data_IF_373449312599
#
_entry.id   IF_373449312599
#
_cell.length_a   1.000
_cell.length_b   1.000
_cell.length_c   1.000
_cell.angle_alpha   90.00
_cell.angle_beta   90.00
_cell.angle_gamma   90.00
#
_symmetry.space_group_name_H-M   'P 1'
#
loop_
_entity.id
_entity.type
_entity.pdbx_description
1 polymer ?
#
# COMPACT_ATOMS: atom_id res chain seq x y z
N UNK A 1 -16.38 16.90 -7.75
CA UNK A 1 -16.16 16.87 -8.93
C UNK A 1 -13.90 16.14 -8.87
N UNK A 2 -14.01 15.54 -7.33
CA UNK A 2 -12.78 15.07 -7.73
C UNK A 2 -12.35 13.75 -8.22
N UNK A 3 -13.68 12.97 -8.88
CA UNK A 3 -13.27 12.16 -9.52
C UNK A 3 -13.61 12.17 -11.25
N UNK A 4 -13.02 13.71 -11.64
CA UNK A 4 -13.24 14.09 -12.36
C UNK A 4 -11.10 14.46 -12.72
N UNK A 5 -10.78 15.06 -11.07
CA UNK A 5 -9.66 15.25 -11.80
C UNK A 5 -8.78 14.02 -11.21
N UNK A 6 -9.02 12.59 -11.01
CA UNK A 6 -8.54 11.75 -10.93
C UNK A 6 -8.33 11.35 -12.42
N UNK A 7 -9.19 11.78 -14.02
CA UNK A 7 -8.62 11.71 -15.24
C UNK A 7 -6.94 12.77 -15.42
N UNK A 8 -6.78 13.57 -14.72
CA UNK A 8 -5.49 14.61 -14.75
C UNK A 8 -4.29 14.00 -14.30
N UNK A 9 -3.96 13.02 -15.65
CA UNK A 9 -3.03 11.97 -15.87
C UNK A 9 -1.61 12.42 -15.08
N UNK A 10 -1.28 13.30 -15.04
CA UNK A 10 0.30 14.06 -14.35
C UNK A 10 0.13 13.89 -13.01
N UNK A 11 -0.59 14.14 -12.47
CA UNK A 11 -0.62 14.47 -10.75
C UNK A 11 -1.15 13.21 -10.45
N UNK A 12 -1.79 12.10 -10.30
CA UNK A 12 -1.75 10.75 -10.20
C UNK A 12 -0.82 9.94 -10.54
N UNK A 13 -0.66 9.81 -11.97
CA UNK A 13 0.72 9.48 -12.03
C UNK A 13 2.10 9.61 -11.68
N UNK A 14 2.78 10.72 -11.53
CA UNK A 14 3.44 10.86 -10.80
C UNK A 14 3.24 10.49 -9.17
N UNK A 15 2.04 10.65 -8.44
CA UNK A 15 1.80 9.89 -7.21
C UNK A 15 1.67 8.58 -6.82
N UNK A 16 1.10 7.97 -8.00
CA UNK A 16 1.55 6.29 -8.01
C UNK A 16 2.77 5.94 -8.67
N UNK A 17 3.89 6.77 -9.12
CA UNK A 17 4.84 6.69 -9.69
C UNK A 17 5.73 6.48 -8.41
N UNK A 18 5.98 7.48 -7.45
CA UNK A 18 6.10 7.63 -6.45
C UNK A 18 5.73 7.02 -5.55
N UNK A 19 4.92 6.24 -5.02
CA UNK A 19 4.48 5.26 -3.93
C UNK A 19 5.13 3.60 -4.37
N UNK A 20 4.58 3.71 -6.15
CA UNK A 20 5.36 2.58 -6.86
C UNK A 20 6.73 2.21 -6.22
N UNK A 21 7.43 3.09 -6.38
CA UNK A 21 9.28 3.36 -6.49
C UNK A 21 9.33 3.47 -5.24
N UNK A 22 8.72 3.17 -4.22
CA UNK A 22 9.14 3.36 -2.33
C UNK A 22 8.39 2.00 -2.20
N UNK A 23 7.28 1.41 -2.86
CA UNK A 23 7.30 -0.31 -2.58
C UNK A 23 8.71 -0.99 -3.06
N UNK A 24 9.28 -0.86 -3.93
CA UNK A 24 10.36 -1.79 -4.68
C UNK A 24 11.53 -1.43 -3.84
N UNK A 25 11.93 -0.11 -3.51
CA UNK A 25 13.03 0.04 -2.58
C UNK A 25 12.86 -0.81 -1.60
N UNK A 26 11.21 -0.93 -0.73
CA UNK A 26 11.34 -1.65 0.48
C UNK A 26 11.74 -2.67 0.43
N UNK A 27 10.74 -3.30 -1.10
CA UNK A 27 11.27 -5.00 -0.92
C UNK A 27 12.79 -5.13 -1.32
N UNK A 28 13.22 -4.32 -2.00
CA UNK A 28 14.86 -4.35 -2.34
C UNK A 28 15.15 -4.37 -0.47
N UNK A 29 15.42 -3.65 0.13
CA UNK A 29 15.52 -3.42 1.55
C UNK A 29 15.70 -4.81 2.11
N UNK A 30 14.22 -5.09 2.16
CA UNK A 30 13.81 -6.18 2.37
C UNK A 30 14.93 -7.74 1.99
N UNK A 31 15.08 -7.69 1.16
CA UNK A 31 15.93 -8.61 0.31
C UNK A 31 17.44 -8.84 1.00
N UNK A 32 17.89 -7.26 1.04
CA UNK A 32 19.12 -7.25 1.53
C UNK A 32 19.18 -7.36 3.03
N UNK A 33 18.10 -6.76 3.56
CA UNK A 33 18.58 -7.60 5.09
C UNK A 33 18.54 -8.86 5.40
N UNK A 34 17.47 -9.79 4.44
CA UNK A 34 18.01 -10.97 4.77
C UNK A 34 19.03 -11.79 3.77
N UNK A 35 19.67 -11.44 2.93
CA UNK A 35 20.68 -11.88 2.55
C UNK A 35 22.14 -11.54 3.49
N UNK A 36 21.88 -10.49 4.36
CA UNK A 36 22.80 -10.07 5.12
C UNK A 36 22.33 -10.79 6.29
N UNK A 37 21.25 -11.65 6.97
CA UNK A 37 21.09 -11.69 8.11
C UNK A 37 20.30 -11.17 8.98
N UNK A 38 20.75 -10.07 8.99
CA UNK A 38 20.28 -8.92 9.84
C UNK A 38 18.87 -8.77 10.26
N UNK A 39 17.90 -9.62 10.77
CA UNK A 39 16.83 -10.10 11.61
C UNK A 39 16.48 -9.12 12.20
N UNK A 40 17.38 -7.92 13.24
CA UNK A 40 16.90 -6.98 13.95
C UNK A 40 16.18 -5.81 12.89
N UNK A 41 17.07 -5.53 11.75
CA UNK A 41 16.89 -4.31 11.15
C UNK A 41 15.95 -5.15 9.85
N UNK A 42 15.45 -6.10 9.67
CA UNK A 42 14.32 -6.10 8.89
C UNK A 42 13.28 -6.53 10.06
N UNK A 43 12.74 -6.29 11.51
CA UNK A 43 11.57 -5.84 12.37
C UNK A 43 11.34 -4.56 12.10
N UNK A 44 12.68 -3.71 11.59
CA UNK A 44 12.42 -2.15 11.76
C UNK A 44 11.65 -1.60 10.28
N UNK A 45 11.71 -2.60 9.40
CA UNK A 45 11.16 -2.32 7.97
C UNK A 45 9.95 -1.86 8.42
N UNK A 46 9.23 -0.77 7.66
CA UNK A 46 7.94 -0.49 7.81
C UNK A 46 7.12 -1.06 6.82
N UNK A 47 5.94 -1.53 7.36
CA UNK A 47 4.80 -2.23 6.39
C UNK A 47 4.21 -2.07 5.51
N UNK A 48 4.27 -2.67 4.24
CA UNK A 48 3.89 -1.99 3.26
C UNK A 48 1.98 -0.80 3.09
N UNK A 49 1.49 -2.12 4.40
CA UNK A 49 0.40 -0.80 4.48
C UNK A 49 0.27 0.48 5.31
N UNK A 50 1.32 0.69 5.90
CA UNK A 50 2.06 2.27 5.84
C UNK A 50 2.61 2.98 5.31
N UNK A 51 3.20 2.23 4.19
CA UNK A 51 3.90 3.54 2.98
C UNK A 51 2.39 3.45 1.77
N UNK A 52 1.80 2.90 2.24
CA UNK A 52 0.22 2.59 0.99
C UNK A 52 -0.80 4.26 2.25
N UNK A 53 -1.35 3.33 3.07
CA UNK A 53 -1.72 4.39 3.51
C UNK A 53 -1.12 5.89 3.96
N UNK A 54 0.55 6.27 4.11
CA UNK A 54 0.87 7.46 4.47
C UNK A 54 0.86 8.33 2.94
N UNK A 55 1.01 7.35 1.85
CA UNK A 55 0.81 7.97 0.49
C UNK A 55 -0.52 8.57 0.56
N UNK A 56 -1.70 8.15 0.50
CA UNK A 56 -3.20 8.78 0.67
C UNK A 56 -3.25 9.41 1.51
N UNK A 57 -2.74 9.62 2.94
CA UNK A 57 -2.99 10.45 3.76
C UNK A 57 -2.41 11.90 3.22
N UNK A 58 -1.16 11.78 2.70
CA UNK A 58 -0.36 13.21 2.51
C UNK A 58 -1.44 14.49 1.09
N UNK A 59 -2.53 13.46 0.83
CA UNK A 59 -3.17 14.02 -0.83
C UNK A 59 -3.74 15.05 0.01
N UNK A 60 -3.82 16.05 -0.53
CA UNK A 60 -4.42 17.18 -0.26
C UNK A 60 -6.55 16.96 0.09
N UNK A 61 -6.87 17.40 1.41
CA UNK A 61 -8.42 17.21 2.04
C UNK A 61 -9.26 17.62 0.56
N UNK A 62 -9.17 18.21 -0.01
CA UNK A 62 -10.04 18.27 -1.31
C UNK A 62 -10.37 17.30 -2.03
N UNK A 63 -9.54 15.51 -1.43
CA UNK A 63 -9.65 14.52 -2.12
C UNK A 63 -10.25 13.41 -1.00
N UNK A 64 -11.00 14.19 -0.01
CA UNK A 64 -11.58 13.25 0.97
C UNK A 64 -11.88 11.91 0.12
N UNK A 65 -13.05 12.42 -0.35
CA UNK A 65 -14.04 11.02 -0.94
C UNK A 65 -13.16 9.83 -1.89
N UNK A 66 -12.80 10.49 -2.87
CA UNK A 66 -11.85 9.40 -2.98
C UNK A 66 -10.20 8.74 -2.36
N UNK A 67 -10.29 9.27 -1.17
CA UNK A 67 -9.52 8.52 0.14
C UNK A 67 -10.67 7.68 0.73
N UNK A 68 -11.76 7.71 0.71
CA UNK A 68 -12.76 7.07 1.71
C UNK A 68 -12.80 6.11 0.60
N UNK A 69 -12.82 6.05 -0.89
CA UNK A 69 -12.90 4.80 -1.86
C UNK A 69 -11.93 4.24 -1.65
N UNK A 70 -10.97 4.89 -1.47
CA UNK A 70 -9.48 4.14 -1.85
C UNK A 70 -9.48 2.91 -0.68
N UNK A 71 -9.75 4.06 0.45
CA UNK A 71 -9.95 2.91 2.19
C UNK A 71 -10.22 1.88 2.41
N UNK A 72 -11.85 1.74 1.72
CA UNK A 72 -13.27 1.15 1.22
C UNK A 72 -12.55 -0.05 0.42
N UNK A 73 -12.23 -0.12 -0.83
CA UNK A 73 -11.55 -1.05 -1.66
C UNK A 73 -10.30 -1.75 -1.10
N UNK A 74 -8.88 -1.10 -0.61
CA UNK A 74 -8.34 -1.87 0.19
C UNK A 74 -8.55 -2.24 1.53
N UNK A 75 -9.72 -2.55 2.07
CA UNK A 75 -10.04 -2.87 2.92
C UNK A 75 -10.90 -4.12 3.00
N UNK A 76 -11.99 -4.05 2.14
CA UNK A 76 -12.92 -4.85 1.08
C UNK A 76 -11.34 -5.90 0.54
N UNK A 77 -10.77 -5.65 -0.10
CA UNK A 77 -9.42 -6.79 -0.84
C UNK A 77 -8.80 -7.54 0.44
N UNK A 78 -8.51 -6.65 1.24
CA UNK A 78 -7.26 -7.07 2.58
C UNK A 78 -8.32 -8.26 3.33
N UNK A 79 -9.73 -7.78 2.94
CA UNK A 79 -10.57 -8.59 4.16
C UNK A 79 -10.79 -10.07 3.16
N UNK A 80 -11.24 -9.56 2.37
CA UNK A 80 -11.38 -11.35 1.39
C UNK A 80 -10.21 -12.35 1.65
N UNK A 81 -9.19 -11.36 0.98
CA UNK A 81 -7.49 -11.83 1.33
C UNK A 81 -7.30 -12.86 2.50
N UNK A 82 -7.74 -12.26 3.71
CA UNK A 82 -7.76 -12.47 4.88
C UNK A 82 -8.53 -13.62 5.22
N UNK A 83 -10.03 -13.73 4.54
CA UNK A 83 -10.80 -14.30 4.73
C UNK A 83 -10.44 -16.10 4.44
N UNK A 84 -9.70 -15.76 2.56
CA UNK A 84 -9.40 -16.77 1.68
C UNK A 84 -7.94 -17.52 2.76
N UNK A 85 -7.58 -17.17 3.72
CA UNK A 85 -6.47 -17.70 3.55
C UNK A 85 -6.84 -18.66 5.13
N UNK A 86 -7.84 -17.90 5.38
CA UNK A 86 -8.51 -18.54 7.12
C UNK A 86 -8.78 -19.73 6.64
N UNK A 87 -9.89 -20.06 5.53
CA UNK A 87 -10.27 -21.09 5.20
C UNK A 87 -9.67 -21.82 4.76
N UNK A 88 -8.48 -21.78 3.72
CA UNK A 88 -7.33 -22.65 3.14
C UNK A 88 -6.78 -23.26 4.42
N UNK A 89 -7.13 -22.81 5.59
CA UNK A 89 -5.96 -22.90 6.72
C UNK A 89 -7.39 -24.46 7.42
N UNK A 90 -8.53 -24.18 7.09
CA UNK A 90 -9.56 -24.83 7.69
C UNK A 90 -9.88 -26.67 7.01
N UNK A 91 -9.51 -26.39 5.74
CA UNK A 91 -9.41 -28.10 4.81
C UNK A 91 -8.33 -28.72 4.87
N UNK A 92 -8.20 -29.42 6.35
CA UNK A 92 -7.23 -30.14 6.45
C UNK A 92 -8.12 -31.43 6.48
#
# INVERSE_FOLDING_TARGET
MQLLDLKTKDFWSGKFTELKSKLEELEVQKCMHIAQHKWTALKEIPRVEALIFGAWNSLPECYSEVKKLAYGVLTIFGSTYSCEQAFSCMNI
#
